data_IF_123555638433
#
_entry.id   IF_123555638433
#
_cell.length_a   1.000
_cell.length_b   1.000
_cell.length_c   1.000
_cell.angle_alpha   90.00
_cell.angle_beta   90.00
_cell.angle_gamma   90.00
#
_symmetry.space_group_name_H-M   'P 1'
#
loop_
_entity.id
_entity.type
_entity.pdbx_description
1 polymer ?
#
# COMPACT_ATOMS: atom_id res chain seq x y z
N UNK A 1 12.46 5.33 0.08
CA UNK A 1 11.50 4.44 0.82
C UNK A 1 11.66 3.05 0.41
N UNK A 2 12.32 1.93 1.20
CA UNK A 2 12.79 0.59 0.77
C UNK A 2 11.17 -0.43 0.56
N UNK A 3 11.51 -1.58 -0.51
CA UNK A 3 10.73 -2.24 -0.62
C UNK A 3 9.91 -2.75 0.76
N UNK A 4 10.46 -3.32 1.92
CA UNK A 4 10.07 -3.60 3.10
C UNK A 4 9.45 -1.87 4.17
N UNK A 5 10.09 -0.99 3.89
CA UNK A 5 9.38 0.06 4.64
C UNK A 5 8.13 0.28 3.73
N UNK A 6 7.65 0.50 2.17
CA UNK A 6 6.72 0.20 1.79
C UNK A 6 5.56 -0.57 1.88
N UNK A 7 5.78 -1.69 2.06
CA UNK A 7 4.98 -3.18 2.92
C UNK A 7 4.58 -2.74 3.90
N UNK A 8 5.35 -2.53 5.05
CA UNK A 8 4.93 -2.20 6.21
C UNK A 8 4.11 -1.08 6.62
N UNK A 9 4.20 0.17 5.86
CA UNK A 9 3.58 1.45 5.59
C UNK A 9 2.07 0.87 5.40
N UNK A 10 2.01 0.05 4.09
CA UNK A 10 0.92 -0.44 3.79
C UNK A 10 -0.02 -1.47 3.98
N UNK A 11 0.90 -2.01 4.84
CA UNK A 11 -0.03 -3.18 5.81
C UNK A 11 -0.44 -2.43 6.85
N UNK A 12 0.00 -1.04 7.70
CA UNK A 12 -0.47 -0.09 8.81
C UNK A 12 -1.72 0.18 8.18
N UNK A 13 -2.56 0.31 7.09
CA UNK A 13 -3.59 0.86 6.77
C UNK A 13 -4.90 0.36 8.01
N UNK A 14 -5.56 0.77 8.21
CA UNK A 14 -6.98 0.79 8.79
C UNK A 14 -8.14 1.39 8.05
N UNK A 15 -8.24 1.57 7.08
CA UNK A 15 -9.51 2.40 6.16
C UNK A 15 -8.56 2.43 4.99
N UNK A 16 -9.65 3.06 3.63
CA UNK A 16 -9.31 2.86 2.87
C UNK A 16 -8.84 4.38 1.81
N UNK A 17 -9.11 5.06 3.16
CA UNK A 17 -8.93 6.53 3.33
C UNK A 17 -7.45 6.73 3.50
N UNK A 18 -7.05 5.58 4.59
CA UNK A 18 -5.71 5.67 4.82
C UNK A 18 -4.71 4.63 4.24
N UNK A 19 -5.46 4.17 2.94
CA UNK A 19 -4.72 3.53 2.25
C UNK A 19 -4.02 4.61 1.45
N UNK A 20 -5.15 5.07 0.76
CA UNK A 20 -5.01 6.17 -0.62
C UNK A 20 -3.87 7.10 0.32
N UNK A 21 -3.90 7.53 1.05
CA UNK A 21 -3.23 8.70 1.74
C UNK A 21 -1.59 8.11 1.72
N UNK A 22 -1.44 6.29 1.98
CA UNK A 22 -0.20 6.11 2.25
C UNK A 22 0.33 5.94 1.14
N UNK A 23 -0.37 5.28 -0.01
CA UNK A 23 -0.21 5.48 -1.38
C UNK A 23 0.48 6.81 -2.14
N UNK A 24 -0.17 7.74 -1.40
CA UNK A 24 0.28 9.28 -1.44
C UNK A 24 1.74 9.47 -1.20
N UNK A 25 1.75 8.67 0.07
CA UNK A 25 3.42 8.93 0.87
C UNK A 25 4.49 7.94 -0.21
N UNK A 26 3.91 6.89 -0.63
CA UNK A 26 4.70 6.09 -1.39
C UNK A 26 5.22 6.44 -2.58
N UNK A 27 4.41 7.07 -2.97
CA UNK A 27 4.97 7.79 -4.38
C UNK A 27 5.69 9.11 -4.08
N UNK A 28 5.07 10.23 -3.41
CA UNK A 28 6.23 11.07 -3.03
C UNK A 28 7.62 10.84 -2.56
N UNK A 29 7.49 9.86 -1.74
CA UNK A 29 8.87 9.27 -1.51
C UNK A 29 9.92 8.78 -2.75
N UNK A 30 8.98 8.62 -3.89
CA UNK A 30 9.89 8.14 -5.39
C UNK A 30 9.82 8.80 -6.46
N UNK A 31 9.40 10.42 -5.76
CA UNK A 31 9.24 11.40 -6.79
C UNK A 31 8.27 11.44 -7.76
N UNK A 32 7.02 11.18 -7.00
CA UNK A 32 5.87 11.11 -7.83
C UNK A 32 5.46 9.87 -8.24
N UNK A 33 6.08 8.82 -8.02
CA UNK A 33 6.32 7.74 -9.13
C UNK A 33 5.60 6.38 -8.01
N UNK A 34 5.70 5.29 -7.94
CA UNK A 34 5.23 4.15 -7.44
C UNK A 34 6.83 3.53 -7.36
N UNK A 35 7.64 2.82 -6.91
CA UNK A 35 8.69 2.02 -7.27
C UNK A 35 8.84 0.72 -7.78
N UNK A 36 10.08 0.50 -8.56
CA UNK A 36 9.46 -0.94 -9.52
C UNK A 36 9.02 -2.03 -9.67
N UNK A 37 8.94 -2.07 -7.84
CA UNK A 37 8.64 -3.24 -7.19
C UNK A 37 7.41 -3.32 -6.54
N UNK A 38 6.61 -2.36 -7.37
CA UNK A 38 4.90 -1.75 -6.64
C UNK A 38 4.33 -2.99 -7.14
N UNK A 39 4.15 -3.05 -8.69
CA UNK A 39 3.56 -3.85 -8.89
C UNK A 39 3.54 -5.39 -8.95
N UNK A 40 4.62 -5.77 -8.28
CA UNK A 40 4.54 -7.40 -8.07
C UNK A 40 4.08 -7.60 -6.55
N UNK A 41 4.39 -6.33 -5.67
CA UNK A 41 4.61 -7.07 -4.17
C UNK A 41 3.23 -6.33 -3.84
N UNK A 42 2.73 -5.01 -4.37
CA UNK A 42 1.52 -4.75 -3.82
C UNK A 42 0.12 -5.43 -4.89
N UNK A 43 0.27 -5.33 -6.08
CA UNK A 43 -1.08 -5.79 -6.57
C UNK A 43 -0.55 -7.32 -6.84
N UNK A 44 0.26 -7.77 -8.20
CA UNK A 44 -0.36 -9.34 -8.52
C UNK A 44 0.34 -9.91 -7.01
N UNK A 45 1.29 -9.95 -6.15
CA UNK A 45 1.12 -10.83 -4.97
C UNK A 45 -0.26 -10.93 -4.15
N UNK A 46 -1.82 -10.16 -4.26
CA UNK A 46 -2.65 -10.12 -3.66
C UNK A 46 -2.47 -9.74 -2.53
N UNK A 47 -1.32 -8.64 -2.30
CA UNK A 47 -1.04 -7.98 -0.83
C UNK A 47 -2.12 -6.66 -0.50
N UNK A 48 -2.52 -6.02 -1.82
CA UNK A 48 -3.62 -5.16 -1.69
C UNK A 48 -4.97 -5.86 -1.69
N UNK A 49 -5.50 -6.73 -1.96
CA UNK A 49 -6.29 -7.65 -1.41
C UNK A 49 -6.11 -7.80 -0.02
N UNK A 50 -5.12 -8.45 0.35
CA UNK A 50 -5.53 -8.87 1.66
C UNK A 50 -5.15 -7.70 2.52
N UNK A 51 -5.45 -6.46 2.68
CA UNK A 51 -4.77 -5.36 3.28
C UNK A 51 -6.28 -5.07 3.14
N UNK A 52 -7.38 -4.59 2.02
CA UNK A 52 -8.20 -3.78 1.95
C UNK A 52 -9.48 -4.59 2.46
N UNK A 53 -9.25 -6.25 2.29
CA UNK A 53 -10.70 -6.94 2.31
C UNK A 53 -10.87 -6.69 4.61
N UNK A 54 -9.75 -6.67 4.96
CA UNK A 54 -9.79 -6.20 6.34
C UNK A 54 -10.46 -4.80 6.71
N UNK A 55 -11.00 -4.26 5.96
CA UNK A 55 -11.93 -2.77 5.91
C UNK A 55 -12.87 -2.92 5.55
N UNK A 56 -13.44 -3.57 4.97
CA UNK A 56 -14.86 -4.59 3.97
C UNK A 56 -15.53 -5.51 5.18
N UNK A 57 -14.71 -6.36 5.93
CA UNK A 57 -15.25 -7.00 6.75
C UNK A 57 -15.71 -6.22 8.22
N UNK A 58 -15.50 -5.37 8.19
CA UNK A 58 -15.36 -4.17 9.33
C UNK A 58 -16.94 -3.05 9.17
N UNK A 59 -17.99 -3.66 8.16
CA UNK A 59 -18.22 -2.38 7.59
C UNK A 59 -20.22 -3.43 8.21
#
# INVERSE_FOLDING_TARGET
MTEKEVIDLMRSSKSLKQWNANCDKVKNAHGGFYPPFWFSTIVQSGFAAEVISKFVDLA
#
